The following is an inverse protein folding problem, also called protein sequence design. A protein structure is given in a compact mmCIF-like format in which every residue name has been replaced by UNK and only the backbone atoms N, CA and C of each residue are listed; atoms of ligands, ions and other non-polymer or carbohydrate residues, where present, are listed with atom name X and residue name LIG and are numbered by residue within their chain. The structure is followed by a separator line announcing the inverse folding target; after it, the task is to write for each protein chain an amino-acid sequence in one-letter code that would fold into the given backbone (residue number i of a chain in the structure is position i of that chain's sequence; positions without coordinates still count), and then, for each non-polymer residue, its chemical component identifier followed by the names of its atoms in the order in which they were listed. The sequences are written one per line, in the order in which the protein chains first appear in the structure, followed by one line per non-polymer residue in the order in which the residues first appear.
data_IF_889912565270
#
_entry.id   IF_889912565270
#
_cell.length_a   1.000
_cell.length_b   1.000
_cell.length_c   1.000
_cell.angle_alpha   90.00
_cell.angle_beta   90.00
_cell.angle_gamma   90.00
#
_symmetry.space_group_name_H-M   'P 1'
#
loop_
_entity.id
_entity.type
_entity.pdbx_description
1 polymer ?
#
# COMPACT_ATOMS: atom_id res chain seq x y z
N UNK A 1 -7.14 -13.92 13.03
CA UNK A 1 -7.89 -12.79 13.05
C UNK A 1 -6.89 -12.50 11.75
N UNK A 2 -7.71 -12.28 10.54
CA UNK A 2 -6.32 -11.93 9.06
C UNK A 2 -6.04 -10.49 9.36
N UNK A 3 -4.87 -10.16 8.55
CA UNK A 3 -4.03 -9.04 8.66
C UNK A 3 -5.06 -8.08 7.81
N UNK A 4 -5.02 -6.63 8.12
CA UNK A 4 -5.28 -6.02 6.75
C UNK A 4 -4.42 -4.53 6.93
N UNK A 5 -4.21 -4.14 5.79
CA UNK A 5 -3.20 -2.96 5.86
C UNK A 5 -3.56 -2.09 4.70
N UNK A 6 -4.41 -1.24 4.54
CA UNK A 6 -4.03 -0.03 3.91
C UNK A 6 -4.24 1.29 4.16
N UNK A 7 -2.45 1.78 3.75
CA UNK A 7 -2.27 2.83 4.48
C UNK A 7 -1.76 3.98 3.11
N UNK A 8 -1.17 5.08 3.35
CA UNK A 8 -0.70 5.90 3.02
C UNK A 8 0.57 6.15 3.99
N UNK A 9 1.61 6.49 2.89
CA UNK A 9 3.01 7.38 3.65
C UNK A 9 3.16 8.72 2.59
N UNK A 10 3.34 9.55 3.16
CA UNK A 10 3.76 11.13 2.44
C UNK A 10 5.31 11.02 3.05
N UNK A 11 6.53 11.20 2.02
CA UNK A 11 7.77 11.30 2.33
C UNK A 11 7.50 12.99 2.72
N UNK A 12 7.41 13.10 4.20
CA UNK A 12 7.40 14.36 5.29
C UNK A 12 7.97 14.45 6.60
N UNK A 13 8.60 14.90 7.42
CA UNK A 13 8.58 15.32 8.85
C UNK A 13 7.72 15.88 9.35
N UNK A 14 6.87 16.36 8.59
CA UNK A 14 5.86 17.99 9.36
C UNK A 14 4.40 16.28 8.94
N UNK A 15 3.88 16.20 9.91
CA UNK A 15 2.34 15.53 10.11
C UNK A 15 1.40 16.83 9.93
N UNK A 16 1.78 18.01 10.53
CA UNK A 16 0.58 18.94 9.94
C UNK A 16 0.01 19.11 8.24
N UNK A 17 1.55 18.91 7.41
CA UNK A 17 1.38 18.62 6.32
C UNK A 17 -0.10 18.08 5.56
N UNK A 18 0.12 16.51 5.79
CA UNK A 18 -0.79 15.32 5.76
C UNK A 18 -1.94 15.72 6.36
N UNK A 19 -2.13 16.27 7.75
CA UNK A 19 -3.23 17.20 7.99
C UNK A 19 -4.06 17.70 7.00
N UNK A 20 -3.44 18.73 6.70
CA UNK A 20 -3.74 19.98 5.58
C UNK A 20 -4.05 19.15 4.28
N UNK A 21 -3.59 18.05 3.72
CA UNK A 21 -3.97 17.43 2.64
C UNK A 21 -5.12 16.80 2.74
N UNK A 22 -4.91 15.76 3.61
CA UNK A 22 -6.72 15.59 4.26
C UNK A 22 -8.23 16.09 4.17
N UNK A 23 -7.35 17.33 4.86
CA UNK A 23 -8.70 18.29 5.04
C UNK A 23 -8.67 19.12 3.52
N UNK A 24 -7.82 19.68 2.67
CA UNK A 24 -8.13 19.92 1.26
C UNK A 24 -9.00 18.93 0.60
N UNK A 25 -9.07 17.92 1.00
CA UNK A 25 -10.20 17.02 -0.33
C UNK A 25 -10.67 16.56 0.62
N UNK A 26 -11.59 17.37 2.07
CA UNK A 26 -12.69 16.79 2.77
C UNK A 26 -12.75 15.42 3.28
N UNK A 27 -11.57 15.16 3.35
CA UNK A 27 -11.63 13.56 4.36
C UNK A 27 -11.57 13.40 5.34
N UNK A 28 -11.49 12.48 6.23
CA UNK A 28 -11.60 12.35 7.63
C UNK A 28 -10.10 11.69 7.44
N UNK A 29 -9.33 11.57 8.57
CA UNK A 29 -8.58 10.35 9.20
C UNK A 29 -7.78 10.38 9.97
N UNK A 30 -6.39 9.57 10.16
CA UNK A 30 -5.46 8.85 11.17
C UNK A 30 -4.80 9.69 10.85
N UNK A 31 -3.37 10.52 11.31
CA UNK A 31 -2.24 10.96 11.12
C UNK A 31 -1.05 10.37 11.80
N UNK A 32 0.22 9.38 11.86
CA UNK A 32 0.90 8.50 12.49
C UNK A 32 1.86 9.85 12.82
N UNK A 33 2.75 9.93 14.15
CA UNK A 33 3.59 10.31 13.79
C UNK A 33 4.98 9.66 12.88
N UNK A 34 5.55 11.00 12.45
CA UNK A 34 6.76 11.16 11.17
C UNK A 34 8.02 10.37 12.03
N UNK A 35 8.22 8.95 10.90
CA UNK A 35 9.43 8.35 10.82
C UNK A 35 10.30 8.51 10.37
N UNK A 36 11.58 8.28 9.93
CA UNK A 36 12.50 8.65 9.12
C UNK A 36 12.50 9.15 7.88
N UNK A 37 11.50 10.40 7.79
CA UNK A 37 11.19 11.12 6.35
C UNK A 37 9.97 10.61 5.87
N UNK A 38 9.25 9.78 6.44
CA UNK A 38 8.06 9.58 6.39
C UNK A 38 6.62 9.61 7.26
N UNK A 39 5.62 10.15 6.69
CA UNK A 39 4.14 10.29 7.71
C UNK A 39 3.34 9.58 7.27
N UNK A 40 3.12 8.58 8.14
CA UNK A 40 1.99 7.21 7.93
C UNK A 40 0.27 7.81 8.19
N UNK A 41 -0.32 7.69 7.19
CA UNK A 41 -1.37 8.10 7.52
C UNK A 41 -2.67 7.13 6.78
N UNK A 42 -4.27 7.04 7.47
CA UNK A 42 -5.45 6.64 6.40
C UNK A 42 -6.17 7.27 6.61
N UNK A 43 -7.26 7.41 5.91
CA UNK A 43 -8.44 7.70 5.36
C UNK A 43 -9.58 7.43 5.67
N UNK A 44 -10.53 8.27 5.59
CA UNK A 44 -12.32 7.74 5.73
C UNK A 44 -12.47 7.55 4.10
N UNK A 45 -11.76 6.42 3.06
CA UNK A 45 -12.88 5.73 2.33
C UNK A 45 -11.84 4.10 2.12
N UNK A 46 -12.85 3.07 2.45
CA UNK A 46 -12.36 1.82 3.06
C UNK A 46 -11.69 0.93 1.56
N UNK A 47 -11.57 1.55 0.37
CA UNK A 47 -11.41 0.57 -0.67
C UNK A 47 -10.14 0.33 -0.54
N UNK A 48 -9.43 -1.10 -1.34
CA UNK A 48 -8.41 -2.12 -1.43
C UNK A 48 -7.38 -0.63 -2.91
N UNK A 49 -8.26 0.49 -2.89
CA UNK A 49 -7.78 1.15 -4.49
C UNK A 49 -7.87 2.27 -3.84
N UNK A 50 -7.02 3.51 -4.27
CA UNK A 50 -6.39 4.35 -4.41
C UNK A 50 -7.34 5.66 -4.12
N UNK A 51 -7.53 6.35 -3.16
CA UNK A 51 -8.37 7.74 -3.06
C UNK A 51 -7.92 8.37 -4.41
N UNK A 52 -8.43 8.72 -5.33
CA UNK A 52 -8.63 9.73 -6.08
C UNK A 52 -8.67 11.00 -5.60
N UNK A 53 -9.06 11.79 -4.82
CA UNK A 53 -9.22 13.00 -3.90
C UNK A 53 -8.02 13.05 -3.92
N UNK A 54 -7.41 12.47 -3.06
CA UNK A 54 -5.95 12.45 -2.17
C UNK A 54 -5.09 12.61 -3.35
N UNK A 55 -4.78 11.62 -4.09
CA UNK A 55 -3.94 11.78 -5.20
C UNK A 55 -3.70 12.71 -5.92
N UNK A 56 -5.08 13.16 -6.38
CA UNK A 56 -4.92 14.82 -6.98
C UNK A 56 -5.07 15.91 -6.52
N UNK A 57 -4.63 15.56 -4.91
CA UNK A 57 -4.33 17.05 -3.94
C UNK A 57 -2.50 16.85 -3.73
N UNK A 58 -2.09 15.85 -4.05
CA UNK A 58 -0.70 15.26 -3.56
C UNK A 58 0.19 16.19 -4.25
N UNK A 59 1.50 17.01 -3.91
CA UNK A 59 2.43 17.54 -4.63
C UNK A 59 3.70 17.00 -3.92
N UNK A 60 3.84 15.89 -3.45
CA UNK A 60 4.84 15.49 -2.52
C UNK A 60 4.85 13.94 -2.98
N UNK A 61 5.78 13.13 -2.42
CA UNK A 61 6.38 11.44 -2.82
C UNK A 61 5.48 11.05 -1.87
N UNK A 62 4.60 9.97 -2.44
CA UNK A 62 3.17 9.36 -1.93
C UNK A 62 3.47 7.80 -2.50
N UNK A 63 3.96 6.85 -1.20
CA UNK A 63 3.27 5.28 -1.76
C UNK A 63 1.99 5.13 -0.76
N UNK A 64 1.30 4.58 -1.14
CA UNK A 64 -0.11 3.79 -1.04
C UNK A 64 0.54 2.35 -1.01
N UNK A 65 0.26 1.45 0.07
CA UNK A 65 0.60 0.43 0.29
C UNK A 65 -0.88 -0.12 0.72
N UNK A 66 -0.82 -1.59 -0.10
CA UNK A 66 -2.07 -2.50 0.49
C UNK A 66 -1.52 -3.61 0.92
N UNK A 67 -2.33 -4.63 1.77
CA UNK A 67 -1.55 -5.75 2.29
C UNK A 67 -3.41 -6.71 2.94
N UNK A 68 -3.27 -7.67 2.62
CA UNK A 68 -4.48 -8.43 2.95
C UNK A 68 -4.04 -9.82 3.13
N UNK A 69 -3.69 -10.52 4.04
CA UNK A 69 -3.09 -11.87 4.25
C UNK A 69 -3.69 -12.68 3.46
N UNK A 70 -5.03 -12.89 3.35
CA UNK A 70 -5.40 -13.61 2.29
C UNK A 70 -5.79 -13.41 1.16
N UNK A 71 -5.12 -12.63 0.81
CA UNK A 71 -5.41 -12.01 -0.57
C UNK A 71 -4.25 -11.60 -1.63
N UNK A 72 -3.50 -11.07 -0.70
CA UNK A 72 -2.26 -10.67 -1.81
C UNK A 72 -1.50 -9.38 -1.03
N UNK A 73 -0.54 -8.35 -1.50
CA UNK A 73 0.13 -7.38 -1.47
C UNK A 73 0.27 -6.52 -2.91
N UNK A 74 0.49 -5.13 -2.34
CA UNK A 74 0.45 -3.75 -3.79
C UNK A 74 1.27 -3.16 -3.19
N UNK A 75 2.04 -1.97 -3.79
CA UNK A 75 2.21 -0.45 -3.67
C UNK A 75 1.76 -0.19 -5.13
N UNK A 76 1.58 1.74 -4.78
CA UNK A 76 1.69 2.47 -5.82
C UNK A 76 2.31 3.72 -5.45
N UNK A 77 3.56 4.42 -6.26
CA UNK A 77 4.38 5.44 -5.93
C UNK A 77 4.12 6.51 -6.83
N UNK A 78 3.51 7.46 -6.29
CA UNK A 78 3.00 9.03 -6.73
C UNK A 78 3.69 9.63 -6.53
N UNK A 79 4.43 10.69 -7.81
CA UNK A 79 5.28 12.01 -7.55
C UNK A 79 4.36 13.31 -7.82
N UNK A 80 3.77 14.05 -7.39
CA UNK A 80 2.55 14.74 -7.15
C UNK A 80 1.39 13.78 -7.26
N UNK A 81 0.51 14.11 -8.45
CA UNK A 81 -0.59 13.21 -9.10
C UNK A 81 -0.13 12.35 -9.66
N UNK A 82 1.20 12.09 -10.18
CA UNK A 82 1.47 11.03 -11.32
C UNK A 82 1.52 9.68 -10.70
N UNK A 83 1.37 8.95 -11.23
CA UNK A 83 1.40 7.26 -10.56
C UNK A 83 2.84 7.28 -11.18
N UNK A 84 3.69 6.96 -10.72
CA UNK A 84 5.02 6.46 -11.42
C UNK A 84 5.68 5.43 -11.29
N UNK A 85 5.24 4.68 -10.43
CA UNK A 85 5.18 3.05 -10.49
C UNK A 85 4.31 2.37 -9.64
N UNK A 86 3.91 1.26 -9.84
CA UNK A 86 3.07 0.29 -9.12
C UNK A 86 3.57 -1.45 -9.73
N UNK A 87 2.90 -1.86 -8.65
CA UNK A 87 3.30 -3.45 -8.17
C UNK A 87 1.72 -3.88 -7.30
N UNK A 88 1.64 -5.30 -7.86
CA UNK A 88 0.93 -5.99 -7.15
C UNK A 88 0.67 -7.34 -7.39
N UNK A 89 0.88 -8.12 -5.90
CA UNK A 89 1.32 -9.46 -5.84
C UNK A 89 -0.45 -10.45 -4.91
N UNK A 90 -1.15 -11.01 -6.15
CA UNK A 90 -1.98 -11.67 -5.46
C UNK A 90 -2.06 -13.23 -5.29
N UNK A 91 -2.10 -13.66 -4.59
CA UNK A 91 -2.31 -15.05 -4.41
C UNK A 91 -3.68 -15.89 -3.99
N UNK A 92 -4.53 -14.75 -3.89
CA UNK A 92 -6.35 -15.54 -3.54
C UNK A 92 -7.27 -14.35 -4.18
N UNK A 93 -8.31 -14.46 -4.40
CA UNK A 93 -9.43 -13.87 -5.41
C UNK A 93 -10.04 -14.04 -6.79
N UNK A 94 -10.95 -13.34 -6.94
CA UNK A 94 -11.26 -13.72 -8.26
C UNK A 94 -10.67 -13.81 -9.66
N UNK A 95 -10.67 -14.57 -10.48
CA UNK A 95 -9.66 -14.22 -11.93
C UNK A 95 -10.66 -13.52 -12.88
N UNK A 96 -9.78 -12.27 -13.36
CA UNK A 96 -10.14 -11.49 -14.36
C UNK A 96 -9.66 -11.73 -15.47
N UNK A 97 -10.14 -11.50 -17.14
CA UNK A 97 -9.83 -11.55 -18.45
C UNK A 97 -9.16 -10.26 -18.67
N UNK A 98 -8.98 -9.87 -19.72
CA UNK A 98 -8.08 -8.77 -20.34
C UNK A 98 -8.78 -7.86 -20.47
N UNK A 99 -10.12 -8.16 -20.34
CA UNK A 99 -11.04 -6.63 -20.05
C UNK A 99 -11.58 -6.41 -19.17
N UNK A 100 -10.81 -7.14 -17.95
CA UNK A 100 -11.01 -6.97 -16.50
C UNK A 100 -12.65 -7.16 -15.94
N UNK A 101 -12.78 -8.02 -16.71
CA UNK A 101 -14.43 -8.59 -16.18
C UNK A 101 -14.18 -10.46 -15.42
N UNK A 102 -14.91 -10.50 -14.91
CA UNK A 102 -15.04 -12.11 -13.76
C UNK A 102 -15.11 -12.68 -14.54
N UNK A 103 -14.17 -13.66 -14.50
CA UNK A 103 -13.77 -15.11 -15.06
C UNK A 103 -14.92 -16.36 -13.89
N UNK A 104 -15.80 -16.96 -14.77
CA UNK A 104 -16.52 -17.94 -14.25
C UNK A 104 -16.50 -19.27 -15.06
N UNK A 105 -16.48 -20.27 -14.10
CA UNK A 105 -16.77 -21.79 -14.75
C UNK A 105 -17.57 -21.87 -15.64
N UNK A 106 -18.63 -22.80 -16.13
CA UNK A 106 -19.53 -23.83 -16.82
C UNK A 106 -20.89 -23.49 -16.04
N UNK A 107 -20.80 -23.55 -14.81
CA UNK A 107 -21.97 -23.41 -14.09
C UNK A 107 -21.94 -22.37 -13.28
N UNK A 108 -21.36 -20.85 -13.86
CA UNK A 108 -21.52 -19.24 -13.32
C UNK A 108 -20.51 -19.38 -12.02
N UNK A 109 -19.78 -19.82 -11.53
CA UNK A 109 -19.01 -20.11 -10.23
C UNK A 109 -17.36 -19.02 -10.58
N UNK A 110 -17.51 -18.25 -9.70
CA UNK A 110 -15.98 -17.60 -9.49
C UNK A 110 -14.82 -18.37 -9.97
N UNK A 111 -14.08 -18.11 -10.69
CA UNK A 111 -12.88 -19.03 -10.57
C UNK A 111 -11.91 -18.29 -10.18
N UNK A 112 -11.32 -18.58 -8.74
CA UNK A 112 -10.60 -18.54 -8.14
C UNK A 112 -8.86 -18.41 -8.47
N UNK A 113 -7.73 -17.65 -7.83
CA UNK A 113 -6.47 -17.94 -8.14
C UNK A 113 -5.94 -19.37 -7.19
N UNK A 114 -5.09 -19.68 -7.98
CA UNK A 114 -5.10 -21.46 -8.12
C UNK A 114 -3.28 -21.07 -7.33
N UNK A 115 -2.49 -20.01 -8.12
CA UNK A 115 -0.84 -19.58 -8.31
C UNK A 115 -0.97 -18.22 -7.89
N UNK A 116 0.62 -17.29 -7.71
CA UNK A 116 0.81 -16.02 -7.50
C UNK A 116 0.29 -15.34 -8.91
N UNK A 117 -0.37 -14.59 -8.81
CA UNK A 117 -0.82 -13.47 -9.99
C UNK A 117 -0.23 -12.14 -10.23
N UNK A 118 0.89 -11.91 -10.66
CA UNK A 118 2.21 -10.77 -10.82
C UNK A 118 1.60 -9.59 -11.48
N UNK A 119 0.81 -8.32 -10.92
CA UNK A 119 0.84 -7.43 -12.28
C UNK A 119 1.95 -6.43 -11.80
N UNK A 120 3.05 -6.53 -12.67
CA UNK A 120 3.97 -5.68 -12.74
C UNK A 120 4.08 -4.77 -13.97
N UNK A 121 3.00 -4.45 -15.03
CA UNK A 121 3.01 -3.65 -16.02
C UNK A 121 3.49 -1.97 -15.79
N UNK A 122 3.05 -2.04 -14.87
CA UNK A 122 3.72 -0.65 -14.33
C UNK A 122 4.72 -0.17 -13.49
N UNK A 123 5.33 -1.54 -13.06
CA UNK A 123 6.46 -1.36 -12.40
C UNK A 123 7.70 -0.83 -13.10
N UNK A 124 7.91 0.33 -12.72
CA UNK A 124 9.46 1.47 -12.75
C UNK A 124 10.58 1.07 -11.58
N UNK A 125 11.13 0.05 -12.06
CA UNK A 125 12.31 -0.22 -11.13
C UNK A 125 13.28 0.45 -10.68
N UNK A 126 13.67 1.67 -11.67
CA UNK A 126 14.76 2.68 -11.52
C UNK A 126 13.81 3.89 -10.82
N UNK A 127 12.12 4.21 -10.31
CA UNK A 127 11.94 4.79 -9.90
C UNK A 127 11.63 4.39 -8.32
N UNK A 128 11.51 3.20 -8.80
CA UNK A 128 11.08 2.60 -7.16
C UNK A 128 12.61 2.79 -6.70
N UNK A 129 13.91 2.70 -7.42
CA UNK A 129 15.41 2.13 -6.23
C UNK A 129 15.89 3.50 -6.09
N UNK A 130 15.46 4.63 -6.66
CA UNK A 130 15.43 5.70 -6.21
C UNK A 130 15.10 5.98 -4.83
N UNK A 131 14.04 5.20 -4.44
CA UNK A 131 13.31 5.72 -3.12
C UNK A 131 14.24 5.03 -1.72
N UNK A 132 15.19 3.90 -2.53
CA UNK A 132 16.46 3.23 -1.67
C UNK A 132 17.74 4.14 -1.63
N UNK A 133 17.78 5.13 -2.37
CA UNK A 133 19.06 6.18 -2.75
C UNK A 133 20.35 5.05 -3.05
N UNK A 134 19.80 4.27 -3.65
CA UNK A 134 20.54 3.37 -5.00
C UNK A 134 21.86 2.18 -3.56
N UNK A 135 20.97 2.07 -2.38
CA UNK A 135 21.93 0.80 -2.10
C UNK A 135 21.97 -0.32 -2.49
N UNK A 136 22.91 -0.53 -3.03
CA UNK A 136 22.84 -2.09 -3.73
C UNK A 136 22.44 -3.37 -2.85
N UNK A 137 22.35 -3.22 -2.06
CA UNK A 137 22.02 -4.52 -0.90
C UNK A 137 20.29 -4.08 -0.58
N UNK A 138 19.89 -3.57 -0.96
CA UNK A 138 18.37 -3.00 -0.82
C UNK A 138 17.78 -3.07 -1.97
N UNK A 139 18.55 -2.75 -2.78
CA UNK A 139 17.97 -2.98 -4.40
C UNK A 139 18.24 -4.51 -4.91
N UNK A 140 19.24 -5.19 -4.13
CA UNK A 140 18.88 -6.83 -5.00
C UNK A 140 17.67 -7.09 -3.63
N UNK A 141 17.57 -6.58 -2.60
CA UNK A 141 16.42 -7.42 -1.86
C UNK A 141 14.97 -6.75 -1.97
N UNK A 142 15.26 -5.86 -3.23
CA UNK A 142 13.48 -4.96 -3.67
C UNK A 142 13.17 -6.26 -4.74
N UNK A 143 13.95 -6.42 -5.13
CA UNK A 143 14.60 -7.66 -6.93
C UNK A 143 13.93 -8.71 -6.47
N UNK A 144 14.26 -9.43 -5.26
CA UNK A 144 14.25 -10.51 -4.80
C UNK A 144 12.52 -10.70 -4.33
N UNK A 145 11.74 -9.63 -3.70
CA UNK A 145 10.63 -10.00 -2.90
C UNK A 145 9.42 -9.89 -3.95
N UNK A 146 10.06 -9.19 -5.32
CA UNK A 146 8.77 -8.60 -5.91
C UNK A 146 8.30 -9.91 -7.21
N UNK A 147 9.23 -11.08 -7.01
CA UNK A 147 8.81 -12.02 -7.97
C UNK A 147 8.93 -13.40 -6.93
N UNK A 148 7.79 -13.77 -5.75
CA UNK A 148 8.17 -14.95 -5.30
C UNK A 148 7.71 -16.35 -6.10
N UNK A 149 8.36 -17.21 -5.64
CA UNK A 149 7.87 -18.78 -6.25
C UNK A 149 6.76 -19.28 -6.15
N UNK A 150 6.08 -19.00 -5.12
CA UNK A 150 5.30 -20.18 -4.72
C UNK A 150 4.55 -19.23 -3.50
N UNK A 151 3.26 -19.46 -3.19
CA UNK A 151 2.23 -19.05 -2.26
C UNK A 151 2.93 -19.35 -0.78
N UNK A 152 3.17 -20.63 -0.57
CA UNK A 152 4.03 -20.82 0.92
C UNK A 152 5.14 -19.92 1.19
N UNK A 153 6.13 -19.62 -0.23
CA UNK A 153 7.42 -18.96 0.08
C UNK A 153 7.00 -17.68 0.40
N UNK A 154 5.74 -16.65 -0.22
CA UNK A 154 4.99 -15.34 -0.01
C UNK A 154 4.88 -15.28 1.22
N UNK A 155 3.95 -16.42 2.10
CA UNK A 155 3.47 -16.29 3.41
C UNK A 155 4.46 -16.18 4.27
N UNK A 156 5.69 -17.43 4.22
CA UNK A 156 6.64 -17.46 4.90
C UNK A 156 7.70 -16.13 5.06
N UNK A 157 7.93 -15.72 4.07
CA UNK A 157 8.90 -14.33 3.73
C UNK A 157 8.30 -13.32 4.24
N UNK A 158 7.32 -12.75 3.89
CA UNK A 158 6.36 -11.47 4.33
C UNK A 158 7.31 -10.62 3.50
N UNK A 159 7.06 -10.46 2.46
CA UNK A 159 7.62 -9.48 1.55
C UNK A 159 7.29 -8.01 1.36
N UNK A 160 5.90 -8.09 1.99
CA UNK A 160 5.22 -6.71 2.19
C UNK A 160 5.67 -6.00 3.37
N UNK A 161 6.30 -6.90 4.32
CA UNK A 161 6.57 -5.78 5.23
C UNK A 161 8.44 -5.56 5.25
N UNK A 162 9.00 -6.79 4.35
CA UNK A 162 10.20 -6.46 4.05
C UNK A 162 10.28 -5.25 2.83
N UNK A 163 9.14 -4.78 2.46
CA UNK A 163 9.69 -4.18 1.37
C UNK A 163 9.05 -2.22 2.26
N UNK A 164 8.55 -2.09 3.15
CA UNK A 164 7.91 -1.14 3.52
C UNK A 164 9.49 -0.49 4.74
N UNK A 165 10.08 -1.84 5.26
CA UNK A 165 11.59 -1.96 6.17
C UNK A 165 12.39 -1.48 5.36
N UNK A 166 12.51 -1.91 3.92
CA UNK A 166 13.67 -1.04 2.96
C UNK A 166 13.46 -0.06 2.67
N UNK A 167 12.34 0.65 2.78
CA UNK A 167 12.11 1.70 2.39
C UNK A 167 12.23 3.31 4.00
N UNK A 168 12.42 2.45 5.16
CA UNK A 168 12.16 2.97 6.20
C UNK A 168 11.61 3.20 6.89
N UNK A 169 9.77 3.16 6.33
CA UNK A 169 8.42 3.66 6.19
C UNK A 169 8.46 2.72 7.49
N UNK A 170 7.57 3.23 8.84
CA UNK A 170 6.63 2.46 9.81
C UNK A 170 5.47 2.67 10.33
N UNK A 171 4.98 2.52 11.16
CA UNK A 171 3.30 2.37 11.03
C UNK A 171 2.26 1.75 10.22
N UNK A 172 3.03 0.46 9.60
CA UNK A 172 2.49 -0.07 8.15
C UNK A 172 1.31 -1.37 8.98
N UNK A 173 2.16 -1.99 9.70
CA UNK A 173 1.31 -3.26 10.54
C UNK A 173 0.06 -3.27 10.83
N UNK A 174 -1.35 -3.62 10.69
CA UNK A 174 -2.62 -3.42 11.31
C UNK A 174 -3.08 -2.42 11.16
N UNK A 175 -2.47 -1.41 9.93
CA UNK A 175 -3.22 -0.23 9.85
C UNK A 175 -3.88 0.35 8.54
N UNK A 176 -5.42 0.48 8.97
CA UNK A 176 -6.00 0.94 7.99
C UNK A 176 -7.08 1.80 8.95
N UNK A 177 -8.27 2.35 8.29
CA UNK A 177 -9.03 3.40 8.70
C UNK A 177 -9.66 2.69 10.08
N UNK A 178 -10.34 1.17 9.62
CA UNK A 178 -11.59 0.39 10.05
C UNK A 178 -10.77 0.18 11.78
N UNK A 179 -9.89 0.08 11.51
CA UNK A 179 -8.59 -0.24 12.55
C UNK A 179 -8.06 0.51 13.36
N UNK A 180 -7.67 1.68 13.01
CA UNK A 180 -7.25 3.50 13.34
C UNK A 180 -8.60 3.73 14.62
N UNK A 181 -9.66 4.14 13.53
CA UNK A 181 -10.90 4.36 14.30
C UNK A 181 -11.72 3.53 15.63
N UNK A 182 -11.25 2.18 15.85
CA UNK A 182 -11.44 1.27 16.46
C UNK A 182 -10.25 1.22 17.95
N UNK A 183 -9.44 1.79 17.78
CA UNK A 183 -7.87 1.59 18.40
C UNK A 183 -7.41 2.86 18.39
N UNK A 184 -8.00 3.64 17.76
CA UNK A 184 -7.19 4.89 18.44
C UNK A 184 -6.20 5.25 19.70
N UNK A 185 -6.72 4.70 20.86
CA UNK A 185 -6.09 4.72 21.97
C UNK A 185 -5.11 4.07 22.16
N UNK A 186 -4.95 3.00 20.91
CA UNK A 186 -3.59 2.03 21.22
C UNK A 186 -2.62 2.72 20.10
N UNK A 187 -2.61 3.89 19.34
CA UNK A 187 -2.05 4.73 18.61
C UNK A 187 -1.47 5.75 19.59
N UNK A 188 -0.06 5.69 19.82
CA UNK A 188 0.52 6.85 20.45
C UNK A 188 0.69 8.17 19.43
N UNK A 189 0.25 9.58 20.25
CA UNK A 189 0.96 10.49 19.34
C UNK A 189 -0.28 10.62 17.50
N UNK A 190 -1.31 9.81 17.40
CA UNK A 190 -1.79 10.19 16.17
C UNK A 190 -2.87 11.03 16.20
N UNK A 191 -2.74 11.81 15.05
CA UNK A 191 -3.65 12.85 15.17
C UNK A 191 -4.77 12.73 14.34
N UNK A 192 -6.33 12.65 15.00
CA UNK A 192 -7.73 12.72 14.28
C UNK A 192 -7.61 14.16 13.73
N UNK A 193 -7.83 13.49 12.41
CA UNK A 193 -8.85 14.36 10.97
C UNK A 193 -10.07 14.63 11.14
N UNK A 194 -10.62 15.25 11.23
CA UNK A 194 -12.29 15.49 11.54
C UNK A 194 -12.59 16.67 9.93
N UNK A 195 -13.58 16.57 9.67
CA UNK A 195 -13.90 17.81 8.46
C UNK A 195 -15.31 18.66 8.78
#
# INVERSE_FOLDING_TARGET
MSEFSFSYHLRTNDPQEVVNLLKSCGLKGYVFPSVNNWTTFVCEEEDVEENAKLINANTGLLVYYSFAEDFGWGFSIFKGNEKVCSYNCLWSGPVFDEDGELIVDEDGELIELEDISIDDSNLKIDELLALVENDASKVNKIKEILYPKDIDETIESNPQYTFMELLGIENFEWVSYGIASRHTDDFEGVIQVDI
#
